data_IF_096511653424
#
_entry.id   IF_096511653424
#
_cell.length_a   1.000
_cell.length_b   1.000
_cell.length_c   1.000
_cell.angle_alpha   90.00
_cell.angle_beta   90.00
_cell.angle_gamma   90.00
#
_symmetry.space_group_name_H-M   'P 1'
#
loop_
_entity.id
_entity.type
_entity.pdbx_description
1 polymer ?
#
# COMPACT_ATOMS: atom_id res chain seq x y z
N UNK A 1 6.68 13.58 -14.67
CA UNK A 1 5.86 14.19 -15.68
C UNK A 1 5.82 14.15 -17.26
N UNK A 2 5.05 14.61 -17.82
CA UNK A 2 5.11 14.21 -19.32
C UNK A 2 4.40 15.44 -20.43
N UNK A 3 4.40 15.69 -21.55
CA UNK A 3 4.47 16.82 -22.21
C UNK A 3 4.63 16.60 -23.87
N UNK A 4 4.37 15.65 -24.64
CA UNK A 4 4.34 15.57 -25.76
C UNK A 4 3.16 14.96 -26.36
N UNK A 5 3.22 15.25 -27.69
CA UNK A 5 2.10 15.17 -28.49
C UNK A 5 2.18 13.58 -30.24
N UNK A 6 3.51 13.63 -29.98
CA UNK A 6 4.40 12.15 -30.47
C UNK A 6 4.54 11.20 -29.66
N UNK A 7 4.62 10.11 -29.94
CA UNK A 7 5.06 8.79 -29.72
C UNK A 7 5.77 7.63 -30.09
N UNK A 8 6.67 6.72 -30.32
CA UNK A 8 6.99 5.89 -30.73
C UNK A 8 6.23 4.63 -30.79
N UNK A 9 6.53 4.00 -31.74
CA UNK A 9 6.03 2.73 -32.39
C UNK A 9 6.90 1.41 -31.64
N UNK A 10 5.94 0.61 -30.28
CA UNK A 10 6.70 -0.01 -30.09
C UNK A 10 6.83 -1.41 -30.43
N UNK A 11 5.80 -1.21 -31.74
CA UNK A 11 5.94 -2.06 -32.23
C UNK A 11 6.80 -2.46 -33.62
N UNK A 12 7.54 -1.51 -33.94
CA UNK A 12 8.59 -1.11 -35.14
C UNK A 12 9.51 -1.21 -34.60
N UNK A 13 10.20 -1.25 -33.32
CA UNK A 13 11.10 -0.96 -32.75
C UNK A 13 12.64 -1.70 -33.84
N UNK A 14 13.73 -1.08 -34.31
CA UNK A 14 14.99 -2.07 -34.98
C UNK A 14 14.96 -3.33 -33.95
N UNK A 15 15.97 -4.00 -34.44
CA UNK A 15 16.68 -5.20 -33.74
C UNK A 15 17.58 -4.64 -32.63
N UNK A 16 17.68 -5.20 -31.58
CA UNK A 16 18.41 -5.01 -30.11
C UNK A 16 18.27 -4.03 -29.42
N UNK A 17 16.87 -3.09 -30.03
CA UNK A 17 15.67 -1.67 -29.61
C UNK A 17 15.34 -2.60 -28.29
N UNK A 18 14.50 -2.35 -27.69
CA UNK A 18 13.61 -3.08 -26.28
C UNK A 18 12.65 -1.80 -25.90
N UNK A 19 11.51 -2.09 -25.46
CA UNK A 19 10.70 -1.42 -24.51
C UNK A 19 11.12 -1.18 -23.24
N UNK A 20 11.29 -0.13 -22.62
CA UNK A 20 12.11 0.21 -21.59
C UNK A 20 10.96 0.41 -20.29
N UNK A 21 9.63 1.84 -20.49
CA UNK A 21 8.81 2.21 -19.76
C UNK A 21 7.68 1.99 -20.90
N UNK A 22 6.37 1.78 -20.36
CA UNK A 22 5.29 1.83 -20.45
C UNK A 22 4.09 2.32 -19.81
N UNK A 23 3.36 3.22 -20.68
CA UNK A 23 2.27 3.57 -20.02
C UNK A 23 0.88 3.25 -19.34
N UNK A 24 0.54 3.09 -18.50
CA UNK A 24 -0.13 2.56 -17.97
C UNK A 24 -1.79 2.47 -17.99
N UNK A 25 -1.79 3.72 -18.72
CA UNK A 25 -3.39 4.35 -18.95
C UNK A 25 -3.39 3.97 -20.72
N UNK A 26 -3.03 3.78 -21.08
CA UNK A 26 -2.81 4.11 -22.73
C UNK A 26 -1.67 3.07 -23.06
N UNK A 27 -0.98 2.14 -23.04
CA UNK A 27 -0.25 1.16 -23.26
C UNK A 27 0.71 1.81 -24.56
N UNK A 28 0.80 3.20 -24.61
CA UNK A 28 1.75 3.74 -25.12
C UNK A 28 3.08 3.93 -24.93
N UNK A 29 4.19 3.76 -25.56
CA UNK A 29 5.79 3.86 -25.12
C UNK A 29 5.93 4.94 -24.79
N UNK A 30 6.90 4.59 -23.71
CA UNK A 30 7.50 5.46 -22.77
C UNK A 30 9.17 5.76 -22.20
N UNK A 31 9.64 5.07 -23.41
CA UNK A 31 11.06 4.91 -23.44
C UNK A 31 11.36 3.54 -23.48
N UNK A 32 12.95 3.65 -24.63
CA UNK A 32 13.76 2.71 -24.97
C UNK A 32 14.45 2.82 -24.58
N UNK A 33 14.90 1.06 -24.99
CA UNK A 33 16.80 0.89 -24.32
C UNK A 33 17.59 -0.27 -25.32
N UNK A 34 18.60 -0.46 -25.37
CA UNK A 34 19.42 -0.75 -26.59
C UNK A 34 19.85 -2.12 -25.42
N UNK A 35 19.42 -3.19 -26.31
CA UNK A 35 20.26 -4.74 -25.72
C UNK A 35 21.02 -4.98 -24.74
N UNK A 36 22.36 -4.01 -25.62
CA UNK A 36 24.10 -4.44 -25.55
C UNK A 36 24.54 -2.75 -25.15
N UNK A 37 24.15 -1.73 -26.14
CA UNK A 37 24.54 -0.51 -25.55
C UNK A 37 24.69 -0.01 -24.74
N UNK A 38 24.68 1.57 -24.23
CA UNK A 38 24.56 2.14 -22.83
C UNK A 38 23.63 3.01 -23.53
N UNK A 39 22.70 2.97 -24.14
CA UNK A 39 21.28 4.04 -24.79
C UNK A 39 20.29 3.58 -24.24
N UNK A 40 19.76 4.67 -24.00
CA UNK A 40 18.82 4.60 -23.38
C UNK A 40 17.53 6.34 -23.56
N UNK A 41 16.45 5.79 -23.32
CA UNK A 41 15.57 7.06 -23.30
C UNK A 41 14.17 7.07 -22.99
N UNK A 42 13.91 8.07 -22.59
CA UNK A 42 12.63 7.77 -21.61
C UNK A 42 11.64 9.62 -22.42
N UNK A 43 10.42 9.11 -22.23
CA UNK A 43 9.41 9.69 -23.07
C UNK A 43 8.88 11.11 -22.02
N UNK A 44 8.78 10.97 -20.77
CA UNK A 44 9.57 11.59 -20.08
C UNK A 44 9.98 12.19 -19.29
N UNK A 45 9.78 13.41 -18.43
CA UNK A 45 10.85 14.10 -18.10
C UNK A 45 11.11 13.64 -16.56
N UNK A 46 12.40 13.18 -16.33
CA UNK A 46 12.73 12.93 -15.11
C UNK A 46 13.18 14.03 -14.15
N UNK A 47 13.57 15.34 -15.03
CA UNK A 47 13.99 16.55 -14.42
C UNK A 47 12.80 17.19 -13.50
N UNK A 48 11.54 16.78 -13.83
CA UNK A 48 10.68 16.61 -12.26
C UNK A 48 10.23 18.43 -12.00
N UNK A 49 10.40 19.21 -13.21
CA UNK A 49 10.16 20.25 -12.24
C UNK A 49 9.03 21.02 -13.26
N UNK A 50 7.98 20.69 -11.99
CA UNK A 50 6.74 20.84 -11.69
C UNK A 50 6.04 19.65 -11.83
N UNK A 51 6.55 18.59 -11.73
CA UNK A 51 6.13 17.11 -11.28
C UNK A 51 6.46 16.01 -10.55
N UNK A 52 6.38 14.99 -10.12
CA UNK A 52 7.32 14.02 -9.28
C UNK A 52 8.54 13.74 -9.29
N UNK A 53 9.49 13.72 -8.21
CA UNK A 53 10.71 13.49 -8.01
C UNK A 53 10.67 11.88 -8.42
N UNK A 54 9.90 11.27 -8.98
CA UNK A 54 9.95 9.45 -8.78
C UNK A 54 11.15 8.81 -9.35
N UNK A 55 11.43 8.94 -10.18
CA UNK A 55 12.63 9.21 -11.66
C UNK A 55 13.53 9.88 -11.51
N UNK A 56 14.34 10.51 -10.83
CA UNK A 56 15.49 11.33 -11.08
C UNK A 56 16.60 10.04 -10.64
N UNK A 57 16.48 9.51 -10.01
CA UNK A 57 17.48 8.24 -10.07
C UNK A 57 17.94 7.63 -11.49
N UNK A 58 17.32 7.96 -12.81
CA UNK A 58 17.56 7.57 -14.37
C UNK A 58 18.81 8.78 -14.49
N UNK A 59 19.35 9.89 -14.03
CA UNK A 59 20.32 10.40 -13.77
C UNK A 59 21.44 9.80 -12.90
N UNK A 60 21.27 9.32 -11.91
CA UNK A 60 22.42 8.45 -11.49
C UNK A 60 22.82 7.15 -12.26
N UNK A 61 21.71 6.59 -12.94
CA UNK A 61 22.15 5.25 -13.96
C UNK A 61 22.81 5.81 -15.38
N UNK A 62 22.53 7.08 -15.68
CA UNK A 62 23.25 7.75 -16.90
C UNK A 62 24.79 7.66 -16.10
N UNK A 63 25.11 8.41 -14.98
CA UNK A 63 26.40 9.00 -14.41
C UNK A 63 27.30 7.96 -14.30
N UNK A 64 26.72 6.25 -13.81
CA UNK A 64 26.86 5.38 -13.31
C UNK A 64 27.83 4.63 -14.38
N UNK A 65 26.46 4.85 -15.56
CA UNK A 65 27.25 4.06 -16.96
C UNK A 65 28.22 4.31 -17.50
N UNK A 66 28.54 5.78 -17.33
CA UNK A 66 29.51 6.85 -18.31
C UNK A 66 30.89 5.74 -16.89
N UNK A 67 30.55 6.32 -15.85
CA UNK A 67 31.73 6.01 -14.93
C UNK A 67 32.29 4.99 -14.88
N UNK A 68 31.43 3.74 -15.60
CA UNK A 68 31.98 2.20 -15.70
C UNK A 68 32.43 1.75 -16.69
N UNK A 69 32.46 2.81 -17.69
CA UNK A 69 33.10 2.43 -19.20
C UNK A 69 34.42 3.53 -18.99
N UNK A 70 34.54 4.65 -18.29
CA UNK A 70 35.94 5.07 -18.26
C UNK A 70 36.65 4.23 -17.52
N UNK A 71 36.00 3.58 -16.42
CA UNK A 71 37.25 2.93 -15.50
C UNK A 71 37.39 1.39 -15.84
N UNK A 72 36.56 1.03 -16.95
CA UNK A 72 36.95 -0.22 -18.13
C UNK A 72 36.36 -1.07 -17.05
N UNK A 73 35.05 -1.11 -16.73
CA UNK A 73 34.30 -1.99 -15.71
C UNK A 73 33.55 -2.99 -16.21
N UNK A 74 33.10 -4.27 -15.76
CA UNK A 74 32.06 -5.25 -16.37
C UNK A 74 31.02 -4.28 -17.56
N UNK A 75 30.47 -4.54 -18.46
CA UNK A 75 29.47 -3.82 -18.54
C UNK A 75 27.84 -4.46 -17.99
N UNK A 76 27.10 -3.57 -17.02
CA UNK A 76 25.87 -3.84 -17.20
C UNK A 76 24.74 -3.13 -17.67
N UNK A 77 24.07 -4.10 -18.30
CA UNK A 77 22.38 -3.38 -18.77
C UNK A 77 22.42 -2.21 -17.99
N UNK A 78 21.66 -1.14 -18.92
CA UNK A 78 21.04 0.22 -18.29
C UNK A 78 19.62 -0.61 -17.78
N UNK A 79 19.31 -1.31 -18.77
CA UNK A 79 17.56 -2.03 -18.35
C UNK A 79 17.75 -2.97 -16.72
N UNK A 80 18.85 -3.87 -16.90
CA UNK A 80 19.23 -4.15 -15.36
C UNK A 80 19.60 -3.32 -14.10
N UNK A 81 20.33 -2.39 -14.42
CA UNK A 81 20.32 -1.34 -13.63
C UNK A 81 19.11 -0.42 -13.05
N UNK A 82 18.24 -0.14 -13.91
CA UNK A 82 17.08 0.11 -13.75
C UNK A 82 16.12 -0.76 -13.08
N UNK A 83 15.63 -1.96 -13.49
CA UNK A 83 14.99 -2.69 -12.60
C UNK A 83 15.83 -3.31 -11.43
N UNK A 84 17.08 -3.59 -11.52
CA UNK A 84 17.23 -3.56 -9.81
C UNK A 84 17.01 -2.35 -8.91
N UNK A 85 17.06 -0.96 -9.51
CA UNK A 85 16.82 0.06 -8.53
C UNK A 85 15.62 0.37 -8.11
N UNK A 86 14.81 0.09 -9.56
CA UNK A 86 13.23 0.48 -9.09
C UNK A 86 12.23 -0.90 -8.47
N UNK A 87 12.93 -1.78 -8.53
CA UNK A 87 12.24 -3.31 -8.42
C UNK A 87 12.54 -3.11 -6.40
N UNK A 88 11.14 -2.95 -5.74
CA UNK A 88 11.02 -3.01 -4.91
C UNK A 88 10.99 -4.61 -4.00
N UNK A 89 12.00 -5.11 -3.27
CA UNK A 89 12.05 -6.06 -2.36
C UNK A 89 11.44 -5.96 -1.04
N UNK A 90 10.57 -6.54 -0.51
CA UNK A 90 10.30 -6.80 0.65
C UNK A 90 10.65 -7.39 1.39
N UNK A 91 11.28 -7.06 2.65
CA UNK A 91 11.88 -7.49 3.85
C UNK A 91 11.04 -9.12 4.24
N UNK A 92 10.13 -8.99 3.96
CA UNK A 92 9.06 -10.46 4.25
C UNK A 92 8.16 -11.19 2.80
N UNK A 93 8.15 -11.65 2.22
CA UNK A 93 7.71 -12.12 0.88
C UNK A 93 6.53 -12.13 1.27
N UNK A 94 5.46 -11.62 0.36
CA UNK A 94 3.81 -11.11 0.04
C UNK A 94 3.66 -12.24 -0.42
N UNK A 95 2.51 -13.28 0.47
CA UNK A 95 2.12 -13.89 0.33
C UNK A 95 0.32 -13.54 -0.05
N UNK A 96 0.02 -14.12 -1.35
CA UNK A 96 -1.07 -13.62 -2.41
C UNK A 96 -1.74 -14.49 -2.36
N UNK A 97 -1.64 -15.59 -1.26
CA UNK A 97 -3.39 -15.94 -0.81
C UNK A 97 -4.07 -15.13 -0.78
N UNK A 98 -5.62 -15.28 -1.50
CA UNK A 98 -6.77 -14.49 -1.77
C UNK A 98 -7.73 -15.11 -0.18
N UNK A 99 -7.91 -14.20 0.86
CA UNK A 99 -8.84 -14.50 1.69
C UNK A 99 -10.13 -15.11 1.70
N UNK A 100 -10.72 -15.80 2.23
CA UNK A 100 -11.96 -15.93 1.71
C UNK A 100 -13.33 -15.31 2.81
N UNK A 101 -12.97 -15.02 3.94
CA UNK A 101 -13.74 -13.91 5.25
C UNK A 101 -12.84 -13.23 5.72
N UNK A 102 -13.01 -11.76 5.93
CA UNK A 102 -12.60 -10.67 6.33
C UNK A 102 -13.26 -10.06 7.32
N UNK A 103 -13.05 -10.19 8.61
CA UNK A 103 -13.85 -8.98 9.72
C UNK A 103 -13.04 -7.86 9.43
N UNK A 104 -14.41 -6.48 9.60
CA UNK A 104 -14.18 -5.47 9.35
C UNK A 104 -14.51 -4.92 10.88
N UNK A 105 -13.79 -4.03 11.35
CA UNK A 105 -14.17 -3.37 12.96
C UNK A 105 -14.77 -2.14 12.25
N UNK A 106 -15.85 -1.75 12.58
CA UNK A 106 -16.71 -0.28 12.49
C UNK A 106 -16.44 0.69 12.92
N UNK A 107 -16.64 1.84 13.27
CA UNK A 107 -16.25 3.07 13.81
C UNK A 107 -17.00 3.04 15.32
N UNK A 108 -17.82 2.37 15.85
CA UNK A 108 -18.27 2.38 17.25
C UNK A 108 -19.20 3.47 17.32
N UNK A 109 -19.85 3.75 18.32
CA UNK A 109 -20.93 5.29 18.69
C UNK A 109 -20.25 6.11 18.11
N UNK A 110 -20.95 6.96 17.51
CA UNK A 110 -20.50 8.42 17.10
C UNK A 110 -19.88 9.35 18.16
N UNK A 111 -18.78 9.44 18.17
CA UNK A 111 -17.94 10.26 19.24
C UNK A 111 -17.30 11.22 18.62
N UNK A 112 -17.59 12.60 19.38
CA UNK A 112 -16.83 14.11 18.83
C UNK A 112 -15.09 13.77 18.48
N UNK A 113 -15.27 13.90 17.02
CA UNK A 113 -13.91 13.88 16.53
C UNK A 113 -13.33 12.50 15.56
N UNK A 114 -15.08 11.47 15.98
CA UNK A 114 -15.06 10.39 15.15
C UNK A 114 -16.29 10.40 14.31
N UNK A 115 -16.52 11.14 13.07
CA UNK A 115 -17.70 11.26 11.79
C UNK A 115 -17.75 10.10 11.46
N UNK A 116 -18.76 10.53 10.58
CA UNK A 116 -19.43 9.74 9.31
C UNK A 116 -18.77 9.18 8.74
N UNK A 117 -17.11 9.78 8.57
CA UNK A 117 -16.56 9.23 7.76
C UNK A 117 -15.82 7.77 7.66
N UNK A 118 -16.07 7.27 8.91
CA UNK A 118 -15.64 6.15 9.13
C UNK A 118 -17.12 4.94 8.33
N UNK A 119 -17.87 5.48 8.75
CA UNK A 119 -19.16 4.46 7.93
C UNK A 119 -19.14 4.58 6.40
N UNK A 120 -18.40 5.54 5.77
CA UNK A 120 -18.30 5.50 4.12
C UNK A 120 -17.29 4.69 4.42
N UNK A 121 -15.93 5.07 4.93
CA UNK A 121 -14.61 4.30 4.48
C UNK A 121 -15.06 2.99 4.43
N UNK A 122 -15.63 2.69 5.91
CA UNK A 122 -15.83 1.18 5.70
C UNK A 122 -16.62 0.41 5.22
N UNK A 123 -17.87 0.62 4.71
CA UNK A 123 -18.41 0.86 3.40
C UNK A 123 -18.18 0.49 1.80
N UNK A 124 -16.62 1.16 1.72
CA UNK A 124 -15.93 0.91 0.62
C UNK A 124 -15.06 -0.21 0.62
N UNK A 125 -14.64 -0.96 2.01
CA UNK A 125 -13.86 -1.75 2.41
C UNK A 125 -14.85 -3.06 2.16
N UNK A 126 -15.76 -2.62 2.64
CA UNK A 126 -16.57 -3.91 2.29
C UNK A 126 -17.46 -4.23 0.76
N UNK A 127 -17.30 -2.64 -0.19
CA UNK A 127 -17.59 -2.73 -1.36
C UNK A 127 -16.33 -3.71 -2.39
N UNK A 128 -14.85 -3.58 -1.60
CA UNK A 128 -14.12 -3.94 -2.42
C UNK A 128 -13.84 -5.29 -2.25
N UNK A 129 -14.15 -6.15 -1.55
CA UNK A 129 -13.74 -7.18 -0.77
C UNK A 129 -15.08 -7.96 -1.28
N UNK A 130 -16.25 -7.30 -1.83
CA UNK A 130 -17.45 -7.87 -2.47
C UNK A 130 -16.88 -8.28 -3.67
N UNK A 131 -16.47 -7.64 -4.68
CA UNK A 131 -15.90 -7.57 -5.96
C UNK A 131 -14.62 -8.49 -6.05
N UNK A 132 -14.38 -8.34 -5.10
CA UNK A 132 -13.19 -9.99 -5.03
C UNK A 132 -13.65 -11.41 -4.07
N UNK A 133 -15.15 -11.34 -4.22
CA UNK A 133 -15.89 -12.77 -3.89
C UNK A 133 -15.34 -13.01 -2.34
N UNK A 134 -15.11 -12.16 -1.51
CA UNK A 134 -14.73 -12.20 -0.07
C UNK A 134 -15.52 -11.63 0.89
N UNK A 135 -16.15 -13.03 1.64
CA UNK A 135 -16.88 -12.93 2.85
C UNK A 135 -16.67 -12.06 3.87
N UNK A 136 -17.54 -10.84 4.18
CA UNK A 136 -17.29 -10.00 5.06
C UNK A 136 -18.02 -10.13 6.29
N UNK A 137 -17.64 -10.11 7.22
CA UNK A 137 -17.99 -9.72 8.37
C UNK A 137 -17.57 -8.07 8.77
N UNK A 138 -19.07 -7.92 9.63
CA UNK A 138 -18.54 -6.14 10.00
C UNK A 138 -19.22 -6.41 11.39
N UNK A 139 -18.04 -5.95 12.58
CA UNK A 139 -18.77 -5.59 14.23
C UNK A 139 -18.78 -4.05 14.20
N UNK A 140 -20.34 -3.60 14.38
CA UNK A 140 -20.52 -2.39 14.65
C UNK A 140 -21.75 -1.89 15.02
N UNK A 141 -21.52 -1.44 16.32
CA UNK A 141 -22.77 -0.96 17.32
C UNK A 141 -24.17 -0.02 17.06
N UNK A 142 -23.23 0.94 16.33
CA UNK A 142 -23.56 1.89 15.69
C UNK A 142 -25.01 1.47 14.58
N UNK A 143 -26.74 0.92 15.01
CA UNK A 143 -27.32 0.65 13.97
C UNK A 143 -27.60 1.65 13.09
N UNK A 144 -27.52 2.94 13.07
CA UNK A 144 -27.74 4.34 12.25
C UNK A 144 -26.90 4.64 11.36
N UNK A 145 -26.21 3.85 10.84
CA UNK A 145 -25.15 3.68 9.73
C UNK A 145 -25.53 3.00 7.98
N UNK A 146 -24.73 3.58 7.15
CA UNK A 146 -25.02 2.64 5.71
C UNK A 146 -24.44 1.57 5.93
N UNK A 147 -23.31 1.20 6.54
CA UNK A 147 -22.34 0.03 6.51
C UNK A 147 -23.09 -0.95 7.17
N UNK A 148 -24.48 -0.57 8.03
CA UNK A 148 -24.77 -1.85 8.72
C UNK A 148 -26.36 -1.79 8.00
N UNK A 149 -26.58 -1.28 6.90
CA UNK A 149 -27.76 -1.90 6.15
C UNK A 149 -27.94 -2.80 5.39
N UNK A 150 -28.91 -3.49 5.05
CA UNK A 150 -29.17 -4.98 5.06
C UNK A 150 -28.76 -5.04 3.17
N UNK A 151 -27.90 -6.08 3.50
CA UNK A 151 -27.09 -6.39 1.88
C UNK A 151 -25.74 -5.36 1.84
N UNK A 152 -25.11 -4.93 2.63
CA UNK A 152 -24.07 -4.16 2.84
C UNK A 152 -22.96 -4.99 2.99
N UNK A 153 -22.94 -5.37 4.31
CA UNK A 153 -21.97 -6.67 4.71
C UNK A 153 -22.92 -8.01 4.66
N UNK A 154 -22.15 -9.46 4.40
CA UNK A 154 -22.57 -10.69 4.55
C UNK A 154 -23.14 -10.97 5.73
N UNK A 155 -22.59 -10.67 7.16
CA UNK A 155 -23.14 -10.70 8.04
C UNK A 155 -22.56 -9.21 9.03
N UNK A 156 -23.38 -9.17 9.95
CA UNK A 156 -23.33 -7.67 11.31
C UNK A 156 -23.44 -8.23 12.54
N UNK A 157 -22.98 -8.15 13.35
CA UNK A 157 -22.71 -7.66 14.78
C UNK A 157 -23.02 -6.59 15.14
N UNK A 158 -24.02 -6.28 15.48
CA UNK A 158 -24.15 -5.27 16.57
C UNK A 158 -23.91 -5.61 17.85
N UNK A 159 -22.43 -5.44 18.09
CA UNK A 159 -22.01 -5.21 19.39
C UNK A 159 -20.98 -4.44 19.89
N UNK A 160 -20.53 -4.01 20.74
CA UNK A 160 -19.43 -3.17 21.11
C UNK A 160 -18.05 -3.63 20.69
N UNK A 161 -17.19 -2.59 20.19
CA UNK A 161 -16.04 -2.53 19.84
C UNK A 161 -14.78 -2.89 20.79
N UNK A 162 -14.66 -4.01 22.19
CA UNK A 162 -14.03 -4.09 22.79
C UNK A 162 -13.37 -5.49 22.35
N UNK A 163 -11.75 -5.57 23.05
CA UNK A 163 -11.50 -6.72 22.79
C UNK A 163 -12.07 -8.75 23.44
N UNK A 164 -13.00 -8.38 24.77
CA UNK A 164 -13.87 -10.08 24.91
C UNK A 164 -15.03 -10.02 23.52
N UNK A 165 -15.81 -9.22 23.28
CA UNK A 165 -16.50 -9.39 22.64
C UNK A 165 -16.31 -9.57 20.64
N UNK A 166 -15.09 -8.88 20.00
CA UNK A 166 -14.43 -9.32 19.33
C UNK A 166 -13.67 -10.65 18.86
N UNK A 167 -13.39 -10.69 20.52
CA UNK A 167 -12.15 -12.17 20.19
C UNK A 167 -13.61 -13.09 20.43
N UNK A 168 -15.19 -12.92 20.97
CA UNK A 168 -15.60 -13.94 20.95
C UNK A 168 -16.47 -14.31 19.13
N UNK A 169 -15.95 -12.89 18.46
CA UNK A 169 -16.67 -13.20 17.00
C UNK A 169 -15.60 -13.78 16.49
N UNK A 170 -14.42 -13.55 16.52
CA UNK A 170 -13.70 -13.85 15.78
C UNK A 170 -13.30 -15.61 16.08
N UNK A 171 -13.54 -16.39 17.10
CA UNK A 171 -13.84 -17.40 18.15
C UNK A 171 -14.41 -18.18 17.22
N UNK A 172 -15.81 -17.71 16.92
CA UNK A 172 -17.11 -18.35 16.31
C UNK A 172 -16.74 -18.41 14.67
N UNK A 173 -16.64 -17.41 14.59
CA UNK A 173 -16.85 -16.88 13.06
C UNK A 173 -15.10 -17.52 12.28
N UNK A 174 -13.80 -17.80 12.93
CA UNK A 174 -12.48 -17.93 12.53
C UNK A 174 -12.43 -17.31 10.95
N UNK A 175 -12.49 -16.16 10.62
CA UNK A 175 -11.83 -15.06 9.65
C UNK A 175 -10.64 -15.40 9.26
N UNK A 176 -10.04 -15.11 8.28
CA UNK A 176 -8.64 -15.25 7.82
C UNK A 176 -7.85 -14.08 8.07
N UNK A 177 -8.66 -13.45 7.96
CA UNK A 177 -8.23 -11.47 8.42
C UNK A 177 -8.82 -10.80 8.83
N UNK A 178 -8.42 -9.49 9.06
CA UNK A 178 -9.11 -8.17 10.15
C UNK A 178 -8.72 -7.16 9.30
N UNK A 179 -9.48 -6.18 9.37
CA UNK A 179 -9.26 -4.82 8.91
C UNK A 179 -9.62 -4.08 10.06
N UNK A 180 -8.75 -3.26 10.54
CA UNK A 180 -8.82 -2.00 11.39
C UNK A 180 -8.54 -1.31 10.82
N UNK A 181 -8.54 -0.38 9.97
CA UNK A 181 -8.55 0.80 9.42
C UNK A 181 -9.28 1.64 9.13
N UNK A 182 -10.55 1.04 9.38
CA UNK A 182 -11.85 1.81 8.82
C UNK A 182 -12.66 2.10 9.77
N UNK A 183 -12.55 1.81 10.92
CA UNK A 183 -12.82 2.26 11.96
C UNK A 183 -12.53 3.27 12.80
N UNK A 184 -11.66 4.40 12.47
CA UNK A 184 -11.13 5.03 13.65
C UNK A 184 -10.75 4.54 14.76
N UNK A 185 -10.01 6.05 15.55
CA UNK A 185 -9.58 5.17 16.86
C UNK A 185 -9.62 3.99 17.72
N UNK A 186 -10.85 4.13 17.76
CA UNK A 186 -11.99 2.84 18.61
C UNK A 186 -11.38 1.74 18.16
N UNK A 187 -11.59 1.76 16.79
CA UNK A 187 -11.13 0.00 15.97
C UNK A 187 -9.26 0.10 16.05
N UNK A 188 -8.54 1.02 16.17
CA UNK A 188 -7.24 0.73 16.15
C UNK A 188 -7.29 0.74 17.53
N UNK A 189 -7.75 1.06 18.29
CA UNK A 189 -6.97 1.00 20.17
C UNK A 189 -7.30 -0.84 20.25
N UNK A 190 -8.87 -1.03 19.68
CA UNK A 190 -9.26 -2.63 20.01
C UNK A 190 -8.03 -3.67 19.46
N UNK A 191 -7.78 -3.08 18.35
CA UNK A 191 -7.13 -3.84 17.25
C UNK A 191 -5.48 -3.99 18.21
N UNK A 192 -5.04 -2.99 18.48
CA UNK A 192 -3.58 -3.13 19.52
C UNK A 192 -3.90 -3.91 20.63
N UNK A 193 -4.91 -4.01 21.34
CA UNK A 193 -5.41 -3.92 22.53
C UNK A 193 -5.07 -6.45 21.88
N UNK A 194 -6.02 -6.47 21.39
CA UNK A 194 -6.10 -7.82 20.75
C UNK A 194 -4.53 -8.57 20.47
N UNK A 195 -4.00 -7.88 19.80
CA UNK A 195 -2.63 -7.98 19.27
C UNK A 195 -1.67 -8.22 20.40
N UNK A 196 -1.82 -7.24 21.28
CA UNK A 196 -1.14 -7.67 22.81
C UNK A 196 -1.41 -8.25 23.45
N UNK A 197 -2.62 -9.34 23.49
CA UNK A 197 -3.39 -10.12 24.10
C UNK A 197 -2.70 -11.47 23.59
N UNK A 198 -2.34 -11.57 21.82
CA UNK A 198 -2.30 -12.21 21.28
C UNK A 198 -3.22 -13.36 20.58
N UNK A 199 -4.06 -12.49 20.70
CA UNK A 199 -5.35 -13.22 19.88
C UNK A 199 -5.44 -12.97 18.43
N UNK A 200 -4.96 -12.84 17.42
CA UNK A 200 -4.75 -13.01 16.37
C UNK A 200 -3.85 -14.15 15.71
N UNK A 201 -2.97 -14.06 16.44
CA UNK A 201 -1.89 -15.08 16.69
C UNK A 201 -2.61 -16.66 16.87
N UNK A 202 -3.23 -16.35 18.01
CA UNK A 202 -3.87 -17.70 18.79
C UNK A 202 -5.11 -18.24 17.92
N UNK A 203 -5.72 -17.18 17.02
CA UNK A 203 -6.68 -17.81 15.43
C UNK A 203 -6.43 -17.91 14.84
N UNK A 204 -4.94 -17.41 14.61
CA UNK A 204 -4.43 -17.47 12.92
C UNK A 204 -5.17 -16.23 12.16
N UNK A 205 -5.53 -15.28 12.76
CA UNK A 205 -6.04 -14.16 12.00
C UNK A 205 -5.10 -12.75 11.32
N UNK A 206 -4.80 -13.08 10.12
CA UNK A 206 -4.15 -12.05 9.50
C UNK A 206 -4.07 -10.73 9.92
N UNK A 207 -3.52 -9.58 10.20
CA UNK A 207 -4.24 -8.32 9.93
C UNK A 207 -3.50 -7.91 8.80
N UNK A 208 -4.86 -7.35 7.54
CA UNK A 208 -4.69 -7.02 6.43
C UNK A 208 -4.79 -5.41 6.40
N UNK A 209 -4.03 -4.99 5.36
CA UNK A 209 -3.00 -3.48 5.16
C UNK A 209 -1.84 -3.07 5.91
N UNK A 210 -1.97 -1.95 6.67
CA UNK A 210 -0.72 -1.44 7.22
C UNK A 210 -0.34 -2.48 8.57
N UNK A 211 0.74 -2.72 8.56
CA UNK A 211 1.21 -3.69 9.97
C UNK A 211 0.54 -2.70 11.27
N UNK A 212 0.45 -3.87 12.57
CA UNK A 212 0.19 -3.30 13.57
C UNK A 212 0.95 -2.10 14.01
N UNK A 213 2.30 -3.33 13.82
CA UNK A 213 3.25 -2.32 14.45
C UNK A 213 3.61 -0.93 13.73
N UNK A 214 3.25 -0.85 12.50
CA UNK A 214 3.22 0.22 12.20
C UNK A 214 2.19 1.70 12.30
N UNK A 215 1.19 0.85 12.52
CA UNK A 215 0.29 1.57 13.22
C UNK A 215 0.58 2.18 15.12
N UNK A 216 1.42 1.62 15.89
CA UNK A 216 1.86 1.65 17.33
C UNK A 216 2.87 2.52 17.19
N UNK A 217 3.97 2.28 15.76
CA UNK A 217 4.63 3.34 15.91
C UNK A 217 4.09 4.91 15.36
N UNK A 218 3.17 4.93 14.52
CA UNK A 218 2.54 5.99 14.08
C UNK A 218 1.63 7.15 15.08
N UNK A 219 1.09 5.97 16.06
CA UNK A 219 0.23 6.45 17.08
C UNK A 219 1.10 7.19 18.48
N UNK A 220 2.15 6.88 18.90
CA UNK A 220 3.36 7.01 19.96
C UNK A 220 3.75 8.35 19.07
N UNK A 221 3.99 9.46 19.64
CA UNK A 221 4.19 11.10 18.95
C UNK A 221 5.97 11.20 19.10
N UNK A 222 6.40 10.08 20.70
CA UNK A 222 7.80 10.15 20.70
C UNK A 222 8.51 8.93 19.49
N UNK A 223 7.77 7.66 19.71
CA UNK A 223 8.64 6.74 18.50
C UNK A 223 8.32 6.84 17.20
N UNK A 224 7.14 7.91 16.68
CA UNK A 224 7.14 8.58 15.51
C UNK A 224 7.99 9.49 15.32
N UNK A 225 8.82 10.19 16.61
CA UNK A 225 9.80 11.43 16.01
C UNK A 225 10.79 10.58 16.11
N UNK A 226 11.44 9.54 16.73
CA UNK A 226 12.32 8.98 16.29
C UNK A 226 12.44 8.34 14.63
N UNK A 227 11.35 7.33 14.54
CA UNK A 227 11.35 6.74 13.28
C UNK A 227 11.86 8.19 12.13
N UNK A 228 10.79 9.41 12.01
CA UNK A 228 11.37 10.27 11.46
C UNK A 228 12.98 10.65 11.05
N UNK A 229 13.26 10.85 12.69
CA UNK A 229 14.77 11.28 12.58
C UNK A 229 15.77 9.91 11.85
N UNK A 230 15.03 8.60 11.84
CA UNK A 230 16.23 7.93 10.96
C UNK A 230 16.51 8.22 9.52
N UNK A 231 15.72 8.74 8.74
CA UNK A 231 15.28 9.07 7.62
C UNK A 231 15.88 10.55 7.76
N UNK A 232 16.61 11.32 8.32
CA UNK A 232 17.55 12.63 8.30
C UNK A 232 15.95 13.81 8.70
N UNK A 233 14.89 13.27 8.24
CA UNK A 233 13.79 14.07 8.52
C UNK A 233 13.68 14.88 9.94
N UNK A 234 12.60 16.04 9.76
CA UNK A 234 12.26 16.73 10.84
C UNK A 234 10.78 17.11 11.64
N UNK A 235 10.74 16.84 12.71
CA UNK A 235 9.06 17.11 13.50
C UNK A 235 9.77 18.08 13.92
N UNK A 236 8.68 19.41 14.24
CA UNK A 236 8.57 20.17 15.14
C UNK A 236 8.99 20.03 16.48
N UNK A 237 10.30 20.32 17.24
CA UNK A 237 10.14 20.05 18.92
C UNK A 237 9.05 20.25 20.00
N UNK A 238 8.69 19.00 20.17
CA UNK A 238 7.69 18.93 21.47
C UNK A 238 8.03 19.91 22.88
N UNK A 239 7.14 20.76 23.27
CA UNK A 239 7.43 20.72 24.35
C UNK A 239 7.35 19.88 26.01
#
# INVERSE_FOLDING_TARGET
SQNHGFCVDAAKLPADWEVLFTNANDDSNEGVVHSVLPYFSVQFHPEHTAGPEDLECLFDVFLESVRDQIDDRPYVSIKNRLTERLTYRPAIPIVIEQPKKILILGSGGLSIGQAGEFDYSGSQAIKALKEESIQTLLINPNIATVQTSKGMADKVYFLPIIPEYVEQVIRSERPDGVLLTFGGQTALNCGVELEKNGVFAKYHVKILGTPIESIIQTEDRKIFADRISEINERVAPSA
#
